data_IF_961166692868
#
_entry.id   IF_961166692868
#
_cell.length_a   1.000
_cell.length_b   1.000
_cell.length_c   1.000
_cell.angle_alpha   90.00
_cell.angle_beta   90.00
_cell.angle_gamma   90.00
#
_symmetry.space_group_name_H-M   'P 1'
#
loop_
_entity.id
_entity.type
_entity.pdbx_description
1 polymer ?
#
# COMPACT_ATOMS: atom_id res chain seq x y z
N UNK A 1 -9.39 -12.67 2.12
CA UNK A 1 -8.12 -12.86 2.86
C UNK A 1 -6.97 -13.83 1.71
N UNK A 2 -7.04 -14.55 1.26
CA UNK A 2 -5.91 -15.37 0.46
C UNK A 2 -5.48 -14.40 -0.33
N UNK A 3 -6.24 -13.92 -1.31
CA UNK A 3 -6.17 -13.07 -2.78
C UNK A 3 -5.12 -11.71 -1.43
N UNK A 4 -5.84 -11.26 -0.70
CA UNK A 4 -5.23 -10.15 -0.78
C UNK A 4 -3.71 -10.39 -0.02
N UNK A 5 -3.44 -11.17 1.18
CA UNK A 5 -2.04 -11.84 1.09
C UNK A 5 -1.16 -11.80 -0.39
N UNK A 6 -1.77 -12.37 -1.21
CA UNK A 6 -1.22 -12.49 -2.80
C UNK A 6 -1.06 -11.64 -3.33
N UNK A 7 -2.21 -10.12 -3.24
CA UNK A 7 -1.71 -8.57 -3.70
C UNK A 7 -0.31 -8.02 -3.08
N UNK A 8 -0.41 -8.83 -1.50
CA UNK A 8 0.38 -8.21 -0.59
C UNK A 8 1.94 -8.18 -0.74
N UNK A 9 2.00 -9.95 -1.06
CA UNK A 9 3.87 -10.37 -1.38
C UNK A 9 3.89 -9.91 -2.94
N UNK A 10 2.80 -10.41 -3.81
CA UNK A 10 3.40 -9.48 -5.16
C UNK A 10 3.51 -7.59 -4.97
N UNK A 11 2.96 -6.63 -4.68
CA UNK A 11 3.43 -5.62 -4.24
C UNK A 11 4.67 -5.65 -3.23
N UNK A 12 5.04 -6.29 -2.41
CA UNK A 12 6.65 -6.34 -1.38
C UNK A 12 7.32 -6.63 -3.02
N UNK A 13 7.38 -7.65 -3.21
CA UNK A 13 8.29 -8.18 -4.41
C UNK A 13 8.41 -7.72 -5.10
N UNK A 14 7.48 -6.92 -5.96
CA UNK A 14 8.33 -6.39 -6.79
C UNK A 14 8.48 -4.46 -6.74
N UNK A 15 8.04 -4.37 -5.65
CA UNK A 15 8.89 -3.27 -4.94
C UNK A 15 10.65 -3.22 -4.61
N UNK A 16 10.54 -4.54 -3.72
CA UNK A 16 11.77 -4.72 -3.51
C UNK A 16 12.74 -4.60 -4.76
N UNK A 17 11.93 -5.74 -5.72
CA UNK A 17 12.89 -5.78 -6.97
C UNK A 17 13.50 -4.23 -7.54
N UNK A 18 12.57 -3.62 -7.48
CA UNK A 18 12.42 -2.55 -8.62
C UNK A 18 13.23 -1.23 -7.56
N UNK A 19 13.52 -1.65 -6.24
CA UNK A 19 14.40 -0.59 -5.26
C UNK A 19 16.17 -1.46 -5.37
N UNK A 20 16.50 -2.50 -5.40
CA UNK A 20 17.12 -3.15 -5.31
C UNK A 20 17.79 -3.22 -6.86
N UNK A 21 17.18 -3.36 -8.24
CA UNK A 21 17.28 -3.23 -9.38
C UNK A 21 18.05 -1.70 -9.73
N UNK A 22 17.30 -1.14 -8.88
CA UNK A 22 16.92 0.25 -10.19
C UNK A 22 17.72 1.21 -9.48
N UNK A 23 17.34 1.08 -7.92
CA UNK A 23 17.56 2.01 -7.44
C UNK A 23 18.93 2.67 -6.25
N UNK A 24 19.85 1.35 -6.27
CA UNK A 24 21.20 1.19 -5.59
C UNK A 24 21.10 2.08 -4.20
N UNK A 25 19.87 2.15 -3.44
CA UNK A 25 20.14 3.00 -1.81
C UNK A 25 21.53 1.91 -1.01
N UNK A 26 21.87 3.18 -0.47
CA UNK A 26 22.63 2.82 0.19
C UNK A 26 22.04 2.12 1.82
N UNK A 27 20.94 1.95 2.04
CA UNK A 27 19.88 1.73 2.65
C UNK A 27 19.35 0.93 2.63
N UNK A 28 19.54 -0.50 2.41
CA UNK A 28 18.62 -2.15 2.09
C UNK A 28 17.40 -1.73 3.14
N UNK A 29 17.49 -1.76 4.56
CA UNK A 29 16.23 -1.19 5.65
C UNK A 29 15.54 -0.94 5.25
N UNK A 30 15.71 0.53 4.27
CA UNK A 30 14.66 1.66 4.16
C UNK A 30 13.92 0.65 2.78
N UNK A 31 14.35 0.35 2.24
CA UNK A 31 13.74 -0.41 0.43
C UNK A 31 13.06 -1.29 1.10
N UNK A 32 13.66 -1.99 1.72
CA UNK A 32 12.60 -3.58 2.59
C UNK A 32 11.35 -2.44 2.96
N UNK A 33 11.63 -1.60 4.09
CA UNK A 33 10.21 -0.53 4.76
C UNK A 33 9.49 -0.10 3.73
N UNK A 34 10.28 0.36 2.58
CA UNK A 34 9.39 0.67 1.18
C UNK A 34 8.51 -0.07 0.29
N UNK A 35 9.22 -1.32 0.62
CA UNK A 35 8.43 -2.57 -0.30
C UNK A 35 7.67 -2.88 0.37
N UNK A 36 7.51 -2.83 1.48
CA UNK A 36 6.55 -3.57 2.65
C UNK A 36 5.49 -2.22 2.59
N UNK A 37 5.69 -1.00 2.64
CA UNK A 37 4.67 -0.12 2.64
C UNK A 37 4.11 -0.25 1.38
N UNK A 38 4.42 -0.44 -0.22
CA UNK A 38 3.84 -0.63 -0.97
C UNK A 38 3.19 -1.93 -1.00
N UNK A 39 2.98 -2.89 -0.43
CA UNK A 39 2.93 -4.07 -0.33
C UNK A 39 1.49 -4.05 0.10
N UNK A 40 1.54 -3.52 0.95
CA UNK A 40 0.96 -3.23 2.54
C UNK A 40 -0.89 -2.80 1.78
N UNK A 41 0.06 -1.63 1.33
CA UNK A 41 -1.37 -0.80 0.28
C UNK A 41 -1.92 -1.66 -0.58
N UNK A 42 -1.45 -2.14 -1.75
CA UNK A 42 -2.37 -3.35 -2.26
C UNK A 42 -2.98 -4.35 -1.58
N UNK A 43 -2.37 -4.93 -0.68
CA UNK A 43 -2.95 -6.09 0.30
C UNK A 43 -4.32 -5.02 1.01
N UNK A 44 -3.99 -3.70 1.45
CA UNK A 44 -5.29 -3.00 1.81
C UNK A 44 -6.21 -2.32 1.05
N UNK A 45 -5.95 -2.14 0.01
CA UNK A 45 -6.38 -1.79 -1.00
C UNK A 45 -7.46 -2.83 -1.63
N UNK A 46 -7.21 -3.67 -1.64
CA UNK A 46 -7.86 -4.98 -1.93
C UNK A 46 -8.75 -6.24 -1.07
N UNK A 47 -8.33 -5.90 -0.25
CA UNK A 47 -8.94 -6.00 1.26
C UNK A 47 -10.37 -5.19 1.66
N UNK A 48 -10.39 -3.75 1.18
CA UNK A 48 -11.00 -2.99 1.20
C UNK A 48 -12.62 -2.70 0.39
N UNK A 49 -12.05 -3.38 -0.82
CA UNK A 49 -12.56 -3.65 -2.12
C UNK A 49 -13.61 -5.00 -2.31
N UNK A 50 -14.70 -4.51 -0.59
CA UNK A 50 -16.07 -5.65 -1.08
C UNK A 50 -16.72 -4.28 -0.59
N UNK A 51 -17.96 -5.04 -0.63
CA UNK A 51 -19.31 -4.26 -0.98
C UNK A 51 -19.43 -3.86 1.15
N UNK A 52 -19.17 -4.75 2.22
CA UNK A 52 -19.08 -4.79 3.23
C UNK A 52 -18.53 -3.56 4.22
N UNK A 53 -17.63 -2.72 3.16
CA UNK A 53 -17.49 -1.30 3.82
C UNK A 53 -17.42 -0.44 3.11
N UNK A 54 -18.24 0.72 4.19
CA UNK A 54 -18.61 1.99 3.06
C UNK A 54 -17.33 2.84 2.84
N UNK A 55 -17.55 3.84 2.10
CA UNK A 55 -16.48 4.63 1.34
C UNK A 55 -15.55 5.21 2.78
N UNK A 56 -16.40 5.98 3.79
CA UNK A 56 -15.69 6.60 5.01
C UNK A 56 -14.82 5.79 5.61
N UNK A 57 -15.48 4.34 5.77
CA UNK A 57 -14.68 3.27 6.31
C UNK A 57 -13.53 2.58 5.53
N UNK A 58 -13.43 3.14 4.32
CA UNK A 58 -12.52 2.55 3.59
C UNK A 58 -10.98 3.37 3.91
N UNK A 59 -11.75 5.20 3.66
CA UNK A 59 -10.44 5.89 3.64
C UNK A 59 -10.12 6.18 5.30
N UNK A 60 -10.92 5.88 6.15
CA UNK A 60 -10.65 5.69 7.66
C UNK A 60 -9.45 4.82 7.72
N UNK A 61 -9.61 3.47 7.61
CA UNK A 61 -8.88 2.16 7.71
C UNK A 61 -7.65 2.56 6.87
N UNK A 62 -7.70 3.45 5.07
CA UNK A 62 -5.92 3.42 4.76
C UNK A 62 -5.34 5.06 5.46
N UNK A 63 -6.15 6.32 5.74
CA UNK A 63 -5.26 6.90 6.96
C UNK A 63 -4.67 6.14 8.25
N UNK A 64 -5.36 5.56 8.85
CA UNK A 64 -4.87 5.02 10.01
C UNK A 64 -3.74 3.72 10.12
N UNK A 65 -3.84 3.40 8.51
CA UNK A 65 -2.76 2.62 8.03
C UNK A 65 -1.36 3.89 7.73
N UNK A 66 -1.26 4.41 7.06
CA UNK A 66 -0.93 5.53 6.63
C UNK A 66 -0.12 5.94 7.74
N UNK A 67 -0.92 6.34 8.94
CA UNK A 67 -0.22 6.84 10.01
C UNK A 67 0.56 5.67 10.45
N UNK A 68 0.30 4.77 10.67
CA UNK A 68 1.17 3.67 11.61
C UNK A 68 2.06 3.56 10.84
N UNK A 69 2.07 3.60 9.74
CA UNK A 69 3.24 3.31 8.66
C UNK A 69 4.28 4.33 8.77
N UNK A 70 3.73 5.50 9.07
CA UNK A 70 4.50 7.44 9.41
C UNK A 70 5.24 6.78 10.79
N UNK A 71 4.42 6.51 11.62
CA UNK A 71 5.21 5.94 13.00
C UNK A 71 6.21 5.19 13.23
N UNK A 72 6.11 3.71 12.39
CA UNK A 72 6.73 3.13 12.46
C UNK A 72 8.19 3.62 11.32
N UNK A 73 7.99 4.00 10.38
CA UNK A 73 9.12 4.57 9.35
C UNK A 73 9.87 5.98 10.22
N UNK A 74 9.03 6.92 10.92
CA UNK A 74 9.82 7.69 12.05
C UNK A 74 10.57 7.11 13.17
N UNK A 75 10.50 6.00 13.76
CA UNK A 75 10.75 5.47 14.92
C UNK A 75 12.25 4.35 14.26
N UNK A 76 11.93 4.11 13.27
CA UNK A 76 13.00 3.23 12.99
C UNK A 76 14.35 3.68 11.95
N UNK A 77 14.01 5.42 11.32
CA UNK A 77 14.80 5.58 10.57
C UNK A 77 14.68 7.34 10.84
N UNK A 78 13.48 8.37 10.32
CA UNK A 78 13.65 9.93 10.73
C UNK A 78 12.51 9.73 9.61
N UNK A 79 11.77 10.81 10.06
CA UNK A 79 10.49 11.62 9.36
C UNK A 79 10.38 11.48 8.40
N UNK A 80 11.67 12.20 8.06
CA UNK A 80 11.76 12.96 6.33
C UNK A 80 11.87 11.28 5.29
N UNK A 81 12.39 10.57 6.15
CA UNK A 81 12.29 9.11 5.68
C UNK A 81 10.92 8.20 5.50
N UNK A 82 10.32 8.56 6.58
CA UNK A 82 9.14 7.57 6.64
C UNK A 82 7.99 8.86 5.65
N UNK A 83 8.19 10.17 5.17
CA UNK A 83 7.03 10.41 4.51
C UNK A 83 6.72 10.05 3.41
N UNK A 84 8.14 9.12 1.99
CA UNK A 84 7.83 8.88 1.00
C UNK A 84 7.15 7.17 1.19
N UNK A 85 7.05 6.47 2.37
CA UNK A 85 6.07 5.35 2.55
C UNK A 85 4.71 6.05 2.49
N UNK A 86 3.94 7.38 2.64
CA UNK A 86 2.62 7.82 2.42
C UNK A 86 2.53 7.90 1.30
N UNK A 87 3.10 8.50 0.73
CA UNK A 87 3.53 8.76 -1.31
C UNK A 87 2.99 7.13 -1.74
N UNK A 88 4.07 6.27 -1.42
CA UNK A 88 3.98 5.19 -2.24
C UNK A 88 2.80 4.47 -1.54
N UNK A 89 2.41 4.11 -0.41
CA UNK A 89 0.79 3.77 -0.36
C UNK A 89 -0.44 4.85 -1.21
N UNK A 90 -0.38 5.95 -0.98
CA UNK A 90 -1.20 6.74 -1.70
C UNK A 90 -1.41 6.46 -2.99
N UNK A 91 -0.42 6.48 -4.03
CA UNK A 91 -0.08 6.14 -5.37
C UNK A 91 -0.82 4.34 -5.75
N UNK A 92 -0.43 3.34 -4.79
CA UNK A 92 -1.20 2.68 -4.94
C UNK A 92 -1.97 2.40 -4.65
N UNK A 93 -2.87 3.24 -3.81
CA UNK A 93 -4.98 3.09 -3.26
C UNK A 93 -5.22 3.40 -4.67
N UNK A 94 -4.72 4.69 -4.71
CA UNK A 94 -5.21 5.63 -6.20
C UNK A 94 -5.69 4.47 -6.91
N UNK A 95 -4.03 3.58 -7.31
CA UNK A 95 -3.73 3.18 -8.93
C UNK A 95 -4.87 1.84 -8.72
N UNK A 96 -5.06 1.15 -7.71
CA UNK A 96 -6.02 0.01 -7.46
C UNK A 96 -7.09 0.67 -7.42
N UNK A 97 -8.21 1.71 -7.09
CA UNK A 97 -9.43 2.01 -7.04
C UNK A 97 -9.86 2.48 -8.17
N UNK A 98 -8.72 3.33 -9.00
CA UNK A 98 -8.90 3.45 -9.94
C UNK A 98 -9.18 2.70 -11.45
N UNK A 99 -8.63 1.31 -11.27
CA UNK A 99 -7.88 -0.24 -11.97
C UNK A 99 -9.21 -0.56 -11.84
N UNK A 100 -10.03 -0.56 -10.03
CA UNK A 100 -11.07 -0.98 -9.91
C UNK A 100 -12.47 -0.55 -10.47
N UNK A 101 -12.47 0.95 -10.73
CA UNK A 101 -13.47 1.10 -11.49
C UNK A 101 -13.66 1.08 -12.89
N UNK A 102 -12.58 0.63 -13.53
CA UNK A 102 -12.95 0.63 -15.30
C UNK A 102 -13.62 -0.97 -15.01
N UNK A 103 -13.87 -1.90 -14.05
CA UNK A 103 -14.02 -3.40 -13.76
C UNK A 103 -15.45 -3.73 -13.88
N UNK A 104 -16.32 -4.04 -15.21
CA UNK A 104 -18.08 -4.10 -15.12
C UNK A 104 -18.69 -4.73 -14.52
N UNK A 105 -18.09 -5.72 -13.21
CA UNK A 105 -18.29 -6.37 -11.82
C UNK A 105 -18.75 -5.26 -10.93
N UNK A 106 -19.25 -4.14 -11.14
CA UNK A 106 -19.58 -3.43 -9.95
C UNK A 106 -20.34 -4.35 -8.49
N UNK A 107 -19.88 -4.17 -7.50
CA UNK A 107 -20.49 -5.03 -6.16
C UNK A 107 -21.42 -3.65 -5.78
N UNK A 108 -21.41 -2.36 -6.30
CA UNK A 108 -22.05 -1.28 -6.14
C UNK A 108 -23.59 -1.15 -7.52
N UNK A 109 -23.50 -2.26 -7.91
CA UNK A 109 -24.64 -2.55 -8.88
C UNK A 109 -26.02 -3.59 -8.49
N UNK A 110 -26.54 -3.26 -7.43
CA UNK A 110 -27.76 -4.02 -7.09
C UNK A 110 -28.53 -2.71 -6.69
#
# INVERSE_FOLDING_TARGET
>A
MKKALMYFALGTVLSFLINYFFYSSKNISLDIYYALSFGIAWGIAYYLDTPDFTLPQKLGISFAVMGVLVLIGTGLFSLEQAIPSILKFSTVFVAYYLIASFRANKSLRR
#
